data_IF_438801606091
#
_entry.id   IF_438801606091
#
_cell.length_a   1.000
_cell.length_b   1.000
_cell.length_c   1.000
_cell.angle_alpha   90.00
_cell.angle_beta   90.00
_cell.angle_gamma   90.00
#
_symmetry.space_group_name_H-M   'P 1'
#
loop_
_entity.id
_entity.type
_entity.pdbx_description
1 polymer ?
#
# COMPACT_ATOMS: atom_id res chain seq x y z
N UNK A 1 35.66 17.10 23.36
CA UNK A 1 35.55 16.36 22.56
C UNK A 1 34.92 15.53 23.12
N UNK A 2 34.03 14.48 22.90
CA UNK A 2 33.77 13.06 23.16
C UNK A 2 32.30 12.72 23.44
N UNK A 3 31.42 12.42 22.50
CA UNK A 3 30.47 11.51 21.11
C UNK A 3 29.51 11.23 22.07
N UNK A 4 28.43 11.89 21.07
CA UNK A 4 26.85 11.14 21.21
C UNK A 4 26.80 9.64 20.86
N UNK A 5 25.70 9.08 21.79
CA UNK A 5 25.61 7.40 21.91
C UNK A 5 24.04 8.06 21.15
N UNK A 6 23.80 7.86 19.75
CA UNK A 6 22.41 7.76 19.33
C UNK A 6 22.25 6.39 19.67
N UNK A 7 21.13 6.50 20.63
CA UNK A 7 19.76 5.45 20.77
C UNK A 7 19.08 4.88 20.03
N UNK A 8 19.12 4.55 18.64
CA UNK A 8 18.21 4.23 18.01
C UNK A 8 16.75 3.94 18.14
N UNK A 9 15.84 4.19 18.46
CA UNK A 9 14.58 3.60 18.73
C UNK A 9 14.07 2.04 18.51
N UNK A 10 13.86 1.23 18.57
CA UNK A 10 13.69 -0.21 18.25
C UNK A 10 11.94 0.00 18.08
N UNK A 11 11.38 0.29 16.63
CA UNK A 11 10.23 0.47 16.23
C UNK A 11 9.88 -0.89 15.90
N UNK A 12 9.11 -1.88 17.16
CA UNK A 12 7.82 -2.82 16.56
C UNK A 12 8.42 -3.97 15.45
N UNK A 13 9.07 -4.71 15.69
CA UNK A 13 10.06 -5.38 14.79
C UNK A 13 8.72 -6.64 15.28
N UNK A 14 8.01 -7.02 14.60
CA UNK A 14 7.18 -8.02 14.67
C UNK A 14 7.88 -9.08 13.85
N UNK A 15 8.60 -10.05 14.12
CA UNK A 15 9.66 -10.97 13.11
C UNK A 15 9.05 -11.18 12.03
N UNK A 16 7.83 -11.47 12.22
CA UNK A 16 7.10 -12.87 11.45
C UNK A 16 6.42 -12.19 10.17
N UNK A 17 6.65 -10.90 9.95
CA UNK A 17 5.41 -9.99 9.36
C UNK A 17 6.15 -9.76 7.73
N UNK A 18 7.84 -9.99 8.03
CA UNK A 18 8.43 -9.02 6.46
C UNK A 18 8.89 -10.81 5.93
N UNK A 19 9.24 -12.00 6.74
CA UNK A 19 10.20 -12.97 6.20
C UNK A 19 10.42 -13.30 4.50
N UNK A 20 9.12 -13.22 4.13
CA UNK A 20 9.29 -14.13 3.28
C UNK A 20 8.70 -12.60 1.83
N UNK A 21 8.51 -11.19 2.22
CA UNK A 21 7.73 -10.35 1.23
C UNK A 21 9.18 -9.41 1.08
N UNK A 22 9.94 -9.56 2.05
CA UNK A 22 11.43 -8.68 1.76
C UNK A 22 12.77 -9.64 1.25
N UNK A 23 12.65 -10.77 0.92
CA UNK A 23 13.51 -11.48 -0.39
C UNK A 23 13.35 -11.17 -1.61
N UNK A 24 12.02 -10.52 -2.08
CA UNK A 24 11.64 -9.68 -3.46
C UNK A 24 11.99 -7.96 -3.35
N UNK A 25 12.09 -7.62 -2.34
CA UNK A 25 12.74 -6.70 -2.31
C UNK A 25 12.97 -5.35 -2.98
N UNK A 26 14.35 -6.37 -3.37
CA UNK A 26 15.06 -6.06 -4.71
C UNK A 26 14.68 -5.93 -6.02
N UNK A 27 14.18 -7.24 -6.20
CA UNK A 27 12.94 -7.49 -7.39
C UNK A 27 11.97 -5.96 -7.72
N UNK A 28 11.03 -5.82 -6.51
CA UNK A 28 10.26 -4.61 -6.63
C UNK A 28 10.80 -3.48 -6.90
N UNK A 29 11.70 -2.97 -6.24
CA UNK A 29 13.07 -1.73 -6.56
C UNK A 29 12.92 -1.53 -7.72
N UNK A 30 13.71 -2.68 -8.47
CA UNK A 30 14.38 -2.67 -9.60
C UNK A 30 12.66 -2.57 -10.71
N UNK A 31 11.75 -3.32 -10.75
CA UNK A 31 10.73 -3.37 -11.40
C UNK A 31 9.83 -1.56 -11.97
N UNK A 32 10.02 -1.23 -10.30
CA UNK A 32 9.28 0.70 -9.99
C UNK A 32 10.17 1.56 -10.48
N UNK A 33 11.68 1.25 -10.55
CA UNK A 33 12.67 2.29 -11.23
C UNK A 33 12.41 2.40 -13.08
N UNK A 34 11.91 0.93 -13.58
CA UNK A 34 12.04 0.99 -14.83
C UNK A 34 11.36 1.64 -15.67
N UNK A 35 10.38 2.10 -15.07
CA UNK A 35 9.28 3.15 -15.35
C UNK A 35 8.28 2.98 -16.82
N UNK A 36 8.43 1.99 -17.09
CA UNK A 36 7.64 1.42 -18.24
C UNK A 36 6.04 1.03 -18.06
N UNK A 37 5.46 1.37 -19.45
CA UNK A 37 3.87 0.63 -18.88
C UNK A 37 4.36 -0.49 -19.74
N UNK A 38 5.36 -1.02 -20.65
CA UNK A 38 5.26 -2.55 -21.19
C UNK A 38 5.66 -3.51 -20.29
N UNK A 39 5.57 -4.82 -20.19
CA UNK A 39 5.44 -5.86 -19.61
C UNK A 39 7.06 -5.89 -20.23
N UNK A 40 7.87 -6.38 -19.27
CA UNK A 40 9.40 -7.06 -19.37
C UNK A 40 9.60 -8.04 -19.43
N UNK A 41 10.93 -8.11 -20.40
CA UNK A 41 10.96 -9.17 -21.59
C UNK A 41 11.83 -10.28 -20.80
N UNK A 42 11.46 -11.39 -21.12
CA UNK A 42 12.31 -12.36 -20.34
C UNK A 42 14.22 -12.32 -20.30
N UNK A 43 14.39 -11.43 -21.63
CA UNK A 43 15.92 -11.51 -21.84
C UNK A 43 16.10 -10.37 -20.48
N UNK A 44 15.64 -8.82 -20.24
CA UNK A 44 15.65 -8.03 -19.38
C UNK A 44 15.66 -8.26 -17.99
N UNK A 45 15.09 -9.07 -17.71
CA UNK A 45 14.61 -10.29 -16.47
C UNK A 45 16.40 -11.25 -16.46
N UNK A 46 16.57 -11.43 -17.27
CA UNK A 46 17.96 -12.26 -17.02
C UNK A 46 19.39 -11.49 -17.08
N UNK A 47 19.07 -10.58 -18.05
CA UNK A 47 20.18 -9.64 -17.60
C UNK A 47 20.36 -9.17 -16.38
N UNK A 48 19.68 -8.51 -15.77
CA UNK A 48 19.29 -7.95 -14.39
C UNK A 48 19.55 -9.03 -13.27
N UNK A 49 19.15 -10.40 -13.62
CA UNK A 49 19.32 -11.45 -12.09
C UNK A 49 21.43 -11.85 -12.33
N UNK A 50 21.90 -11.45 -13.86
CA UNK A 50 23.18 -11.98 -14.13
C UNK A 50 23.94 -10.55 -13.59
N UNK A 51 23.65 -9.43 -13.73
CA UNK A 51 24.19 -8.44 -13.31
C UNK A 51 23.99 -8.04 -11.69
N UNK A 52 23.08 -9.44 -11.01
CA UNK A 52 23.30 -9.04 -9.10
C UNK A 52 22.79 -10.51 -8.80
N UNK A 53 24.34 -11.28 -8.94
CA UNK A 53 24.54 -12.82 -8.62
C UNK A 53 24.02 -12.66 -7.44
N UNK A 54 23.96 -12.19 -6.50
CA UNK A 54 24.13 -12.41 -5.20
C UNK A 54 22.57 -12.47 -4.77
N UNK A 55 21.82 -11.66 -5.37
CA UNK A 55 19.89 -11.83 -5.42
C UNK A 55 19.65 -13.05 -6.24
N UNK A 56 20.50 -13.63 -7.45
CA UNK A 56 19.94 -14.30 -7.83
C UNK A 56 20.18 -15.79 -7.38
N UNK A 57 21.05 -16.07 -6.90
CA UNK A 57 21.31 -17.23 -6.11
C UNK A 57 20.55 -17.21 -5.12
N UNK A 58 20.46 -16.16 -4.29
CA UNK A 58 19.28 -16.38 -3.09
C UNK A 58 18.20 -16.40 -3.19
N UNK A 59 17.57 -16.12 -4.90
CA UNK A 59 16.10 -16.49 -4.81
C UNK A 59 16.28 -17.66 -5.78
N UNK A 60 17.16 -18.08 -6.51
CA UNK A 60 17.69 -19.39 -7.24
C UNK A 60 17.90 -20.88 -5.80
N UNK A 61 18.23 -20.53 -4.83
CA UNK A 61 18.18 -21.83 -4.68
C UNK A 61 16.98 -21.92 -3.45
N UNK A 62 15.62 -21.23 -3.65
CA UNK A 62 14.50 -21.44 -3.04
C UNK A 62 13.56 -21.45 -4.20
N UNK A 63 13.65 -21.10 -5.70
CA UNK A 63 12.76 -21.33 -6.81
C UNK A 63 13.14 -21.12 -7.82
N UNK A 64 12.88 -22.22 -8.93
CA UNK A 64 13.01 -23.00 -10.26
C UNK A 64 13.00 -21.43 -10.75
N UNK A 65 14.28 -21.47 -11.82
CA UNK A 65 14.33 -20.56 -12.94
C UNK A 65 13.05 -20.53 -13.46
N UNK A 66 11.85 -21.26 -13.74
CA UNK A 66 10.79 -20.56 -14.35
C UNK A 66 9.65 -19.73 -13.39
N UNK A 67 10.08 -20.36 -11.78
CA UNK A 67 9.47 -19.71 -10.96
C UNK A 67 9.46 -18.29 -10.45
N UNK A 68 10.82 -18.20 -10.75
CA UNK A 68 11.50 -16.97 -10.92
C UNK A 68 11.03 -15.89 -12.18
N UNK A 69 11.23 -16.26 -13.45
CA UNK A 69 10.39 -15.29 -14.55
C UNK A 69 9.21 -14.55 -14.51
N UNK A 70 8.48 -16.19 -14.20
CA UNK A 70 6.94 -16.23 -14.05
C UNK A 70 6.39 -14.83 -12.77
N UNK A 71 7.14 -15.26 -12.02
CA UNK A 71 6.29 -14.46 -10.64
C UNK A 71 7.27 -12.95 -11.06
N UNK A 72 8.70 -12.41 -11.09
CA UNK A 72 9.18 -11.31 -11.14
C UNK A 72 7.90 -10.88 -12.91
N UNK A 73 7.53 -11.49 -14.01
CA UNK A 73 6.49 -11.09 -14.57
C UNK A 73 5.28 -10.61 -14.02
N UNK A 74 4.82 -11.80 -13.24
CA UNK A 74 3.25 -11.31 -12.43
C UNK A 74 3.37 -10.32 -11.29
N UNK A 75 4.85 -9.51 -10.80
CA UNK A 75 4.81 -8.65 -10.01
C UNK A 75 5.11 -7.11 -11.03
N UNK A 76 5.65 -7.35 -12.11
CA UNK A 76 5.57 -5.76 -12.73
C UNK A 76 3.81 -6.02 -13.43
N UNK A 77 3.20 -6.84 -13.74
CA UNK A 77 1.96 -6.88 -14.03
C UNK A 77 0.86 -5.94 -12.75
N UNK A 78 1.47 -6.53 -11.64
CA UNK A 78 0.61 -5.94 -10.85
C UNK A 78 0.74 -4.25 -10.56
N UNK A 79 2.56 -3.72 -11.02
CA UNK A 79 2.69 -2.58 -10.92
C UNK A 79 2.11 -1.88 -11.74
N UNK A 80 2.33 -2.24 -13.16
CA UNK A 80 1.45 -2.09 -14.16
C UNK A 80 -0.06 -1.63 -14.21
N UNK A 81 -0.86 -2.62 -13.24
CA UNK A 81 -1.81 -2.63 -13.05
C UNK A 81 -2.30 -1.55 -12.07
N UNK A 82 -1.44 -1.25 -11.26
CA UNK A 82 -1.29 -0.26 -10.31
C UNK A 82 -1.08 1.07 -10.61
N UNK A 83 -0.72 1.67 -11.53
CA UNK A 83 -0.14 2.86 -12.48
C UNK A 83 -1.46 3.25 -13.46
N UNK A 84 -1.39 1.91 -14.15
CA UNK A 84 -2.79 2.54 -14.95
C UNK A 84 -4.28 2.19 -14.59
N UNK A 85 -4.68 1.57 -13.24
CA UNK A 85 -6.24 2.10 -12.43
C UNK A 85 -6.19 2.64 -11.31
N UNK A 86 -5.01 3.51 -10.51
CA UNK A 86 -4.60 4.32 -9.60
C UNK A 86 -3.83 5.62 -9.92
N UNK A 87 -3.90 6.18 -10.60
CA UNK A 87 -3.61 7.61 -11.13
C UNK A 87 -5.11 8.52 -10.80
N UNK A 88 -5.34 8.40 -9.52
CA UNK A 88 -6.28 9.68 -9.45
C UNK A 88 -5.29 10.76 -9.05
N UNK A 89 -4.42 11.69 -10.68
CA UNK A 89 -3.81 12.67 -9.77
C UNK A 89 -4.99 13.59 -8.36
N UNK A 90 -3.60 13.88 -7.66
CA UNK A 90 -4.19 14.91 -6.66
C UNK A 90 -4.79 16.22 -7.27
N UNK A 91 -5.70 16.43 -8.21
CA UNK A 91 -5.75 17.70 -9.00
C UNK A 91 -6.97 18.64 -7.71
N UNK A 92 -5.70 19.70 -7.17
CA UNK A 92 -6.26 20.82 -6.60
C UNK A 92 -7.92 21.06 -6.66
N UNK A 93 -8.80 21.40 -5.81
CA UNK A 93 -9.53 22.41 -5.19
C UNK A 93 -10.90 21.73 -5.84
N UNK A 94 -11.73 21.73 -4.86
CA UNK A 94 -12.96 21.75 -4.43
C UNK A 94 -14.54 22.16 -5.61
N UNK A 95 -15.70 22.63 -4.98
CA UNK A 95 -16.69 21.76 -4.46
C UNK A 95 -17.58 20.51 -4.75
N UNK A 96 -18.31 19.72 -4.01
CA UNK A 96 -19.85 19.47 -3.98
C UNK A 96 -20.96 20.19 -4.97
N UNK A 97 -21.62 19.51 -5.63
CA UNK A 97 -22.90 19.39 -6.17
C UNK A 97 -23.86 17.97 -6.11
N UNK A 98 -24.76 17.80 -5.61
CA UNK A 98 -25.54 16.17 -5.55
C UNK A 98 -26.61 16.88 -6.75
N UNK A 99 -27.41 15.69 -7.96
CA UNK A 99 -28.34 16.17 -8.80
C UNK A 99 -28.42 14.27 -9.30
N UNK A 100 -29.67 14.26 -8.83
CA UNK A 100 -30.36 12.86 -9.37
C UNK A 100 -31.15 12.96 -11.01
N UNK A 101 -30.95 11.62 -11.57
CA UNK A 101 -32.01 11.44 -12.93
C UNK A 101 -31.49 11.51 -13.87
N UNK A 102 -31.05 10.05 -14.92
CA UNK A 102 -31.52 9.32 -15.74
C UNK A 102 -30.63 8.85 -16.79
N UNK A 103 -30.57 7.47 -16.80
CA UNK A 103 -30.49 6.33 -17.73
C UNK A 103 -29.54 6.66 -18.97
N UNK A 104 -28.32 5.95 -18.45
CA UNK A 104 -27.74 5.45 -19.92
C UNK A 104 -26.72 3.96 -19.34
N UNK A 105 -26.96 3.07 -19.84
CA UNK A 105 -26.15 1.45 -20.08
C UNK A 105 -24.85 2.07 -20.64
N UNK A 106 -24.02 0.79 -20.68
CA UNK A 106 -23.14 0.47 -19.03
C UNK A 106 -21.84 1.00 -19.59
N UNK A 107 -21.38 2.02 -18.00
CA UNK A 107 -20.03 1.82 -18.55
C UNK A 107 -19.11 1.36 -17.66
N UNK A 108 -18.04 0.54 -18.15
CA UNK A 108 -17.13 -0.59 -17.54
C UNK A 108 -16.81 -0.68 -15.93
N UNK A 109 -17.28 -1.68 -15.09
CA UNK A 109 -16.84 -1.90 -13.71
C UNK A 109 -15.74 -1.20 -13.06
N UNK A 110 -16.02 -0.37 -12.75
CA UNK A 110 -15.01 -0.24 -10.78
C UNK A 110 -14.62 -1.43 -10.72
N UNK A 111 -13.79 -1.64 -10.14
CA UNK A 111 -14.18 -2.72 -8.69
C UNK A 111 -14.86 -1.96 -7.50
N UNK A 112 -16.25 -1.96 -7.58
CA UNK A 112 -17.12 -2.36 -6.75
C UNK A 112 -16.85 -2.99 -6.06
N UNK A 113 -16.71 -2.61 -4.37
CA UNK A 113 -16.65 -3.47 -4.05
C UNK A 113 -17.91 -4.51 -3.31
N UNK A 114 -18.22 -5.08 -3.34
CA UNK A 114 -18.94 -6.29 -3.63
C UNK A 114 -19.98 -5.94 -2.02
N UNK A 115 -19.40 -5.41 -1.27
CA UNK A 115 -20.14 -5.32 0.31
C UNK A 115 -21.13 -4.13 -0.03
N UNK A 116 -21.32 -3.22 -0.84
CA UNK A 116 -21.71 -1.87 -0.58
C UNK A 116 -23.77 -1.91 -1.07
N UNK A 117 -23.90 -3.59 -1.63
CA UNK A 117 -25.03 -3.78 -1.78
C UNK A 117 -25.76 -5.30 -0.67
N UNK A 118 -24.73 -5.16 0.62
CA UNK A 118 -25.34 -5.96 1.56
C UNK A 118 -26.38 -5.55 1.81
N UNK A 119 -27.89 -6.34 2.44
CA UNK A 119 -29.14 -5.84 3.19
C UNK A 119 -28.45 -5.17 5.01
N UNK A 120 -29.14 -3.68 4.88
CA UNK A 120 -28.20 -3.58 6.33
C UNK A 120 -28.30 -4.35 7.64
N UNK A 121 -29.31 -5.69 7.38
CA UNK A 121 -29.44 -6.81 8.07
C UNK A 121 -28.78 -8.28 8.03
N UNK A 122 -27.70 -8.06 7.27
CA UNK A 122 -26.64 -8.85 7.02
C UNK A 122 -25.85 -9.28 7.99
N UNK A 123 -25.34 -10.35 8.51
CA UNK A 123 -24.63 -10.59 9.59
C UNK A 123 -23.06 -10.33 8.97
N UNK A 124 -23.06 -10.02 7.90
CA UNK A 124 -21.79 -9.36 7.61
C UNK A 124 -21.09 -7.95 7.78
N UNK A 125 -22.39 -7.36 7.38
CA UNK A 125 -22.87 -5.73 7.75
C UNK A 125 -22.62 -5.94 9.03
N UNK A 126 -23.49 -5.98 10.00
CA UNK A 126 -23.51 -6.40 10.97
C UNK A 126 -21.61 -6.36 12.32
N UNK A 127 -21.10 -7.26 11.48
CA UNK A 127 -19.71 -7.75 11.97
C UNK A 127 -18.99 -6.65 11.77
N UNK A 128 -18.99 -5.83 10.05
CA UNK A 128 -18.03 -4.90 10.09
C UNK A 128 -18.59 -3.51 10.39
N UNK A 129 -19.67 -3.33 10.76
CA UNK A 129 -20.14 -2.16 11.64
C UNK A 129 -19.31 -2.24 13.02
N UNK A 130 -19.88 -3.63 13.90
CA UNK A 130 -19.11 -3.32 14.83
C UNK A 130 -17.95 -3.46 15.21
N UNK A 131 -17.11 -3.92 14.14
CA UNK A 131 -15.74 -3.69 14.14
C UNK A 131 -15.26 -2.45 13.42
N UNK A 132 -16.00 -1.65 12.70
CA UNK A 132 -16.02 -0.04 12.21
C UNK A 132 -15.88 1.00 13.73
N UNK A 133 -17.24 0.59 14.61
CA UNK A 133 -17.08 0.97 15.81
C UNK A 133 -16.37 0.78 16.90
N UNK A 134 -15.58 -0.59 17.60
CA UNK A 134 -14.43 -0.72 18.18
C UNK A 134 -13.30 -0.06 17.34
N UNK A 135 -12.99 0.47 16.02
CA UNK A 135 -11.88 0.81 15.77
C UNK A 135 -12.10 2.35 16.04
N UNK A 136 -13.18 2.93 16.02
CA UNK A 136 -13.49 4.57 16.37
C UNK A 136 -13.33 4.31 17.50
N UNK A 137 -13.34 4.00 18.36
CA UNK A 137 -13.47 4.02 20.17
C UNK A 137 -12.00 4.07 20.26
N UNK A 138 -10.89 3.28 19.69
CA UNK A 138 -9.88 2.95 20.24
C UNK A 138 -9.11 4.44 19.18
N UNK A 139 -9.63 4.93 18.30
CA UNK A 139 -9.19 6.14 17.69
C UNK A 139 -9.64 7.80 18.48
N UNK A 140 -10.71 7.60 19.32
CA UNK A 140 -10.87 8.31 20.12
C UNK A 140 -10.04 8.19 21.30
N UNK A 141 -9.88 7.78 21.71
CA UNK A 141 -9.33 7.17 23.40
C UNK A 141 -8.11 7.98 23.01
N UNK A 142 -6.79 7.23 21.65
CA UNK A 142 -5.82 7.75 21.42
C UNK A 142 -5.36 9.23 21.27
N UNK A 143 -6.68 9.74 20.72
CA UNK A 143 -7.10 11.32 20.13
C UNK A 143 -6.98 12.26 21.52
N UNK A 144 -7.73 11.50 22.89
CA UNK A 144 -7.57 12.08 23.92
C UNK A 144 -6.41 11.72 24.55
N UNK A 145 -5.74 10.88 24.72
CA UNK A 145 -4.24 10.44 25.21
C UNK A 145 -3.33 11.64 24.71
N UNK A 146 -3.28 11.78 23.16
CA UNK A 146 -2.62 12.79 22.49
C UNK A 146 -3.40 14.18 22.89
N UNK A 147 -4.11 14.60 22.98
CA UNK A 147 -4.86 15.85 23.47
C UNK A 147 -4.01 16.47 25.21
N UNK A 148 -4.04 15.40 26.05
CA UNK A 148 -3.24 15.44 27.32
C UNK A 148 -2.09 15.58 27.07
N UNK A 149 -0.89 14.51 25.99
CA UNK A 149 -0.17 14.95 25.79
C UNK A 149 1.21 15.80 25.59
N UNK A 150 0.19 16.27 24.53
CA UNK A 150 0.40 17.23 23.31
C UNK A 150 -0.35 18.80 24.00
N UNK A 151 -0.11 19.73 25.17
CA UNK A 151 -0.57 20.64 25.39
C UNK A 151 -0.78 21.85 23.93
N UNK A 152 -1.94 21.76 23.89
CA UNK A 152 -2.00 23.18 22.63
C UNK A 152 -1.20 24.22 22.16
N UNK A 153 -0.13 24.57 22.26
CA UNK A 153 0.57 25.54 21.76
C UNK A 153 -0.19 27.00 21.51
N UNK A 154 -1.24 26.90 22.09
CA UNK A 154 -1.42 28.76 21.83
C UNK A 154 -0.89 29.41 22.36
N UNK A 155 0.38 29.93 21.91
CA UNK A 155 1.12 30.86 22.63
C UNK A 155 0.21 32.07 22.25
N UNK A 156 -0.11 32.74 23.38
CA UNK A 156 -0.47 34.31 22.84
C UNK A 156 0.07 34.70 22.41
N UNK A 157 -0.26 35.26 21.43
CA UNK A 157 -0.15 36.56 19.95
C UNK A 157 -0.81 38.29 20.57
N UNK A 158 -0.48 38.72 21.02
CA UNK A 158 -0.57 40.15 21.28
C UNK A 158 -2.01 40.94 20.68
N UNK A 159 -2.45 41.88 21.66
CA UNK A 159 -2.96 43.05 22.09
C UNK A 159 -4.18 43.42 23.09
#
# INVERSE_FOLDING_TARGET
MKDVEVKQANRGENPARFQRTDQWRPVYSWLESLNSDEVIKSKDISDWLALNPEISEQLGSRHSRYHLMHYIKKCHMKILKKRKGGLQKPSEAAPLTAGHLHMAKPLAMVPFDPSTNLPKDSDLYRVKREEALRKYEILVELEQQLSIIIPNQNVAEDS
#
